data_IF_278470600510
#
_entry.id   IF_278470600510
#
_cell.length_a   1.000
_cell.length_b   1.000
_cell.length_c   1.000
_cell.angle_alpha   90.00
_cell.angle_beta   90.00
_cell.angle_gamma   90.00
#
_symmetry.space_group_name_H-M   'P 1'
#
loop_
_entity.id
_entity.type
_entity.pdbx_description
1 polymer ?
#
# COMPACT_ATOMS: atom_id res chain seq x y z
N UNK A 1 4.38 -4.34 -24.34
CA UNK A 1 3.58 -3.26 -23.50
C UNK A 1 4.29 -1.93 -23.79
N UNK A 2 3.40 -1.30 -24.42
CA UNK A 2 4.05 0.25 -24.61
C UNK A 2 3.79 1.18 -23.26
N UNK A 3 4.52 2.11 -23.30
CA UNK A 3 4.99 2.69 -22.00
C UNK A 3 3.75 3.46 -21.14
N UNK A 4 2.58 3.77 -22.11
CA UNK A 4 1.24 3.84 -21.51
C UNK A 4 0.33 3.11 -20.80
N UNK A 5 0.78 1.61 -21.35
CA UNK A 5 0.27 0.55 -20.74
C UNK A 5 1.23 0.13 -19.33
N UNK A 6 2.49 0.24 -19.45
CA UNK A 6 2.78 0.01 -18.11
C UNK A 6 2.57 0.78 -16.82
N UNK A 7 2.85 2.44 -17.14
CA UNK A 7 1.76 3.51 -16.33
C UNK A 7 0.85 3.06 -16.14
N UNK A 8 -0.05 2.60 -16.69
CA UNK A 8 -1.87 2.73 -16.54
C UNK A 8 -1.92 1.18 -15.50
N UNK A 9 -1.13 0.15 -15.62
CA UNK A 9 -1.19 -1.10 -14.49
C UNK A 9 -0.53 0.12 -13.27
N UNK A 10 0.92 0.53 -13.80
CA UNK A 10 1.34 0.54 -12.18
C UNK A 10 0.28 1.74 -11.36
N UNK A 11 -0.54 2.53 -11.94
CA UNK A 11 -1.51 3.12 -10.98
C UNK A 11 -2.73 2.17 -10.44
N UNK A 12 -3.09 1.72 -11.45
CA UNK A 12 -4.21 0.43 -11.03
C UNK A 12 -3.68 -0.31 -9.85
N UNK A 13 -2.73 -0.49 -10.26
CA UNK A 13 -1.93 -1.28 -8.70
C UNK A 13 -1.31 -0.61 -7.77
N UNK A 14 -1.42 0.31 -7.33
CA UNK A 14 -1.24 1.63 -6.37
C UNK A 14 -2.59 1.32 -5.97
N UNK A 15 -2.99 2.25 -6.92
CA UNK A 15 -4.42 2.50 -6.45
C UNK A 15 -5.45 1.44 -5.41
N UNK A 16 -5.01 0.52 -6.30
CA UNK A 16 -5.49 -0.92 -5.55
C UNK A 16 -5.12 -1.36 -4.24
N UNK A 17 -3.74 -1.07 -3.68
CA UNK A 17 -2.73 -0.98 -3.15
C UNK A 17 -4.03 -0.25 -1.50
N UNK A 18 -3.50 1.18 -2.11
CA UNK A 18 -4.11 2.20 -1.49
C UNK A 18 -5.74 2.37 -0.69
N UNK A 19 -6.44 1.55 -1.55
CA UNK A 19 -7.72 0.80 -1.42
C UNK A 19 -7.51 0.42 -0.29
N UNK A 20 -6.85 -0.39 -0.08
CA UNK A 20 -6.67 -1.76 0.74
C UNK A 20 -6.51 -1.39 2.09
N UNK A 21 -5.37 -0.52 2.06
CA UNK A 21 -4.54 -0.01 3.34
C UNK A 21 -5.85 0.73 3.86
N UNK A 22 -6.79 1.52 3.24
CA UNK A 22 -7.58 2.24 3.88
C UNK A 22 -8.85 2.15 3.86
N UNK A 23 -9.19 0.89 3.20
CA UNK A 23 -10.71 0.33 3.82
C UNK A 23 -11.01 -0.79 4.19
N UNK A 24 -9.92 -1.99 4.05
CA UNK A 24 -9.71 -2.93 4.53
C UNK A 24 -9.80 -3.03 6.09
N UNK A 25 -10.69 -3.52 6.85
CA UNK A 25 -10.87 -3.48 8.45
C UNK A 25 -10.20 -4.55 8.88
N UNK A 26 -10.32 -5.57 8.38
CA UNK A 26 -9.63 -6.68 8.96
C UNK A 26 -8.10 -6.22 8.38
N UNK A 27 -7.42 -5.58 7.85
CA UNK A 27 -5.89 -5.15 7.23
C UNK A 27 -5.09 -5.35 8.79
N UNK A 28 -4.54 -6.23 9.52
CA UNK A 28 -3.50 -6.42 9.99
C UNK A 28 -1.75 -5.65 9.85
N UNK A 29 -1.76 -4.79 10.93
CA UNK A 29 0.11 -4.31 10.64
C UNK A 29 0.78 -5.16 9.35
N UNK A 30 0.90 -6.59 9.82
CA UNK A 30 2.01 -7.36 9.17
C UNK A 30 1.34 -7.50 8.20
N UNK A 31 0.52 -7.24 7.23
CA UNK A 31 -0.90 -7.78 6.39
C UNK A 31 -0.24 -6.55 5.53
N UNK A 32 -0.65 -5.50 6.04
CA UNK A 32 -0.18 -3.75 5.25
C UNK A 32 1.09 -3.70 4.83
N UNK A 33 2.15 -4.03 5.83
CA UNK A 33 3.90 -4.21 5.61
C UNK A 33 3.85 -5.41 4.17
N UNK A 34 3.29 -6.73 4.69
CA UNK A 34 3.67 -7.77 3.28
C UNK A 34 3.21 -6.96 2.42
N UNK A 35 1.95 -6.14 2.04
CA UNK A 35 1.21 -5.60 0.83
C UNK A 35 1.98 -4.79 0.39
N UNK A 36 2.34 -3.89 1.27
CA UNK A 36 3.57 -2.57 0.12
C UNK A 36 5.06 -3.43 -0.23
N UNK A 37 5.25 -4.45 0.49
CA UNK A 37 6.53 -5.14 -0.14
C UNK A 37 5.92 -5.87 -1.66
N UNK A 38 4.91 -6.57 -1.94
CA UNK A 38 4.24 -7.39 -2.63
C UNK A 38 3.86 -6.23 -3.45
N UNK A 39 3.08 -5.32 -3.45
CA UNK A 39 3.38 -4.14 -4.50
C UNK A 39 4.34 -3.52 -5.29
N UNK A 40 5.22 -3.81 -4.07
CA UNK A 40 6.78 -2.83 -4.67
C UNK A 40 7.28 -3.89 -5.70
N UNK A 41 7.66 -5.41 -5.77
CA UNK A 41 7.62 -6.22 -6.29
C UNK A 41 6.87 -6.57 -7.61
N UNK A 42 5.79 -6.52 -7.89
CA UNK A 42 4.93 -6.34 -8.73
C UNK A 42 5.31 -4.65 -9.77
N UNK A 43 5.75 -3.63 -9.05
CA UNK A 43 5.93 -2.61 -9.72
C UNK A 43 6.82 -3.11 -10.28
N UNK A 44 8.23 -3.59 -9.89
CA UNK A 44 9.60 -3.54 -10.50
C UNK A 44 9.02 -4.76 -11.79
N UNK A 45 8.09 -5.48 -11.79
CA UNK A 45 7.99 -6.35 -13.01
C UNK A 45 7.48 -5.12 -14.25
N UNK A 46 6.99 -4.15 -13.98
CA UNK A 46 6.25 -3.44 -14.75
C UNK A 46 6.70 -2.22 -15.02
N UNK A 47 7.62 -1.73 -13.89
CA UNK A 47 8.37 -0.36 -14.23
C UNK A 47 9.95 -0.72 -13.77
N UNK A 48 10.97 -1.66 -14.25
CA UNK A 48 12.21 -1.64 -13.80
C UNK A 48 13.00 -0.79 -13.80
N UNK A 49 13.19 0.08 -14.90
CA UNK A 49 13.62 1.05 -15.23
C UNK A 49 13.59 2.61 -14.68
N UNK A 50 12.32 2.72 -13.42
CA UNK A 50 11.52 3.74 -12.50
C UNK A 50 11.61 3.18 -11.30
N UNK A 51 12.20 2.07 -10.70
CA UNK A 51 12.00 1.94 -9.79
C UNK A 51 12.57 2.81 -8.34
N UNK A 52 13.47 3.68 -8.75
CA UNK A 52 14.03 4.67 -7.89
C UNK A 52 12.59 5.79 -7.74
N UNK A 53 11.73 6.02 -8.73
CA UNK A 53 11.32 7.06 -8.66
C UNK A 53 9.89 6.53 -8.21
N UNK A 54 9.83 5.11 -8.32
CA UNK A 54 8.67 3.96 -7.60
C UNK A 54 8.75 4.28 -6.09
N UNK A 55 10.30 4.30 -5.64
CA UNK A 55 10.22 3.91 -4.23
C UNK A 55 9.65 5.65 -3.26
N UNK A 56 10.71 6.84 -4.03
CA UNK A 56 10.93 8.30 -3.87
C UNK A 56 9.24 8.86 -3.55
N UNK A 57 8.45 7.94 -4.65
CA UNK A 57 6.77 8.88 -4.18
C UNK A 57 6.11 7.53 -3.68
N UNK A 58 6.01 5.61 -3.60
CA UNK A 58 5.06 5.54 -3.54
C UNK A 58 5.48 4.66 -1.53
N UNK A 59 6.41 4.81 -1.56
CA UNK A 59 6.92 4.14 -0.51
C UNK A 59 6.59 5.18 0.58
N UNK A 60 6.98 6.23 0.65
CA UNK A 60 6.53 7.27 1.26
C UNK A 60 4.91 7.57 1.56
N UNK A 61 4.43 7.19 0.27
CA UNK A 61 2.97 7.22 0.43
C UNK A 61 2.05 6.41 1.09
N UNK A 62 2.51 4.99 0.99
CA UNK A 62 2.30 3.98 1.83
C UNK A 62 2.26 4.19 3.37
N UNK A 63 3.20 4.44 3.72
CA UNK A 63 4.11 4.13 5.09
C UNK A 63 2.86 5.54 5.96
N UNK A 64 2.78 6.96 4.68
CA UNK A 64 1.55 7.61 5.71
C UNK A 64 -0.06 6.86 5.48
N UNK A 65 -0.09 6.35 5.02
CA UNK A 65 -1.56 5.29 4.69
C UNK A 65 -1.55 4.31 6.00
N UNK A 66 -0.28 3.67 6.12
CA UNK A 66 -0.23 2.56 7.02
C UNK A 66 -0.15 3.52 8.91
N UNK A 67 -0.51 4.51 8.70
CA UNK A 67 0.18 5.19 10.12
C UNK A 67 -1.37 6.08 10.00
N UNK A 68 -2.34 6.87 8.94
CA UNK A 68 -3.31 7.33 9.22
C UNK A 68 -4.64 5.99 9.16
N UNK A 69 -4.69 4.70 8.40
CA UNK A 69 -5.87 4.01 8.76
C UNK A 69 -5.64 2.83 9.12
N UNK A 70 -4.12 2.23 9.17
CA UNK A 70 -4.26 0.94 9.60
C UNK A 70 -3.92 0.90 11.32
N UNK A 71 -2.98 1.86 11.85
CA UNK A 71 -2.15 1.83 12.82
C UNK A 71 -3.49 2.41 14.16
N UNK A 72 -4.41 3.40 13.50
CA UNK A 72 -5.70 3.76 14.46
C UNK A 72 -6.68 2.16 14.68
N UNK A 73 -6.98 1.61 13.61
CA UNK A 73 -7.48 0.64 14.12
C UNK A 73 -7.38 0.03 15.20
N UNK A 74 -5.98 -0.76 14.84
CA UNK A 74 -5.66 -1.48 15.63
C UNK A 74 -5.48 -0.55 17.22
N UNK A 75 -5.17 0.67 17.70
CA UNK A 75 -5.04 0.86 18.60
C UNK A 75 -6.80 1.06 19.42
N UNK A 76 -7.32 1.32 18.09
CA UNK A 76 -9.19 1.85 18.72
C UNK A 76 -9.47 0.58 18.96
N UNK A 77 -9.26 -0.78 18.70
CA UNK A 77 -9.84 -1.87 18.87
C UNK A 77 -9.72 -2.52 20.64
N UNK A 78 -8.68 -1.54 21.31
CA UNK A 78 -8.51 -2.16 22.86
C UNK A 78 -9.44 -1.29 23.93
N UNK A 79 -9.98 -0.10 23.51
CA UNK A 79 -10.66 0.56 24.41
C UNK A 79 -11.98 -0.38 24.62
N UNK A 80 -13.00 -1.46 23.73
CA UNK A 80 -14.22 -1.58 23.94
C UNK A 80 -14.45 -2.95 24.18
N UNK A 81 -13.14 -3.34 25.01
CA UNK A 81 -13.13 -4.76 25.75
C UNK A 81 -13.16 -5.08 27.20
N UNK A 82 -13.58 -3.87 27.78
CA UNK A 82 -13.54 -3.85 29.05
C UNK A 82 -15.10 -3.43 29.95
N UNK A 83 -15.95 -3.15 29.44
CA UNK A 83 -17.96 -2.54 29.64
C UNK A 83 -18.36 -3.49 29.92
#
# INVERSE_FOLDING_TARGET
MNEEERIKKLRELVDQTSERLMYDVNLSLPEAIRLTVETRLRAEKIIPDMMDRYDLIYESRFQRLIWQFVLPRIQGGEEDADG
#
